data_IF_338443611809
#
_entry.id   IF_338443611809
#
_cell.length_a   1.000
_cell.length_b   1.000
_cell.length_c   1.000
_cell.angle_alpha   90.00
_cell.angle_beta   90.00
_cell.angle_gamma   90.00
#
_symmetry.space_group_name_H-M   'P 1'
#
loop_
_entity.id
_entity.type
_entity.pdbx_description
1 polymer ?
#
# COMPACT_ATOMS: atom_id res chain seq x y z
N UNK A 1 -1.88 54.82 -9.18
CA UNK A 1 -1.34 53.89 -8.38
C UNK A 1 -2.03 52.33 -8.78
N UNK A 2 -1.21 51.85 -9.20
CA UNK A 2 -1.63 50.25 -10.20
C UNK A 2 -1.97 49.36 -8.67
N UNK A 3 -2.83 48.91 -8.57
CA UNK A 3 -3.39 47.91 -7.20
C UNK A 3 -3.57 46.28 -7.44
N UNK A 4 -2.48 45.30 -7.08
CA UNK A 4 -2.11 44.25 -6.77
C UNK A 4 -3.00 43.31 -6.07
N UNK A 5 -3.70 42.09 -6.85
CA UNK A 5 -4.66 40.81 -6.41
C UNK A 5 -4.43 40.05 -6.33
N UNK A 6 -4.18 38.82 -5.35
CA UNK A 6 -3.54 37.80 -5.60
C UNK A 6 -4.52 37.26 -4.81
N UNK A 7 -5.03 36.03 -6.06
CA UNK A 7 -6.12 35.11 -5.73
C UNK A 7 -5.47 33.51 -5.48
N UNK A 8 -6.21 32.39 -4.82
CA UNK A 8 -5.31 31.54 -4.36
C UNK A 8 -6.87 30.67 -4.65
N UNK A 9 -6.37 29.21 -5.14
CA UNK A 9 -7.31 28.69 -5.85
C UNK A 9 -6.83 27.15 -5.41
N UNK A 10 -7.80 26.52 -4.49
CA UNK A 10 -7.93 25.01 -3.74
C UNK A 10 -8.39 24.44 -4.61
N UNK A 11 -7.82 23.53 -5.16
CA UNK A 11 -8.75 22.12 -5.97
C UNK A 11 -8.52 20.63 -5.44
N UNK A 12 -9.25 19.90 -5.43
CA UNK A 12 -9.35 18.46 -4.99
C UNK A 12 -9.32 17.78 -6.36
N UNK A 13 -7.75 16.88 -6.00
CA UNK A 13 -8.10 15.96 -7.58
C UNK A 13 -7.99 14.75 -7.18
N UNK A 14 -9.04 13.54 -7.85
CA UNK A 14 -8.72 12.57 -7.42
C UNK A 14 -8.40 11.54 -8.59
N UNK A 15 -7.61 10.25 -7.61
CA UNK A 15 -7.02 9.62 -8.68
C UNK A 15 -8.09 8.68 -9.77
N UNK A 16 -6.98 9.18 -11.22
CA UNK A 16 -7.23 8.45 -11.97
C UNK A 16 -6.73 8.23 -13.55
N UNK A 17 -7.62 7.21 -14.60
CA UNK A 17 -6.50 6.52 -15.72
C UNK A 17 -5.39 7.57 -15.93
N UNK A 18 -4.22 7.53 -15.89
CA UNK A 18 -3.15 8.19 -16.71
C UNK A 18 -2.29 8.83 -15.56
N UNK A 19 -2.74 8.79 -14.26
CA UNK A 19 -2.24 9.12 -12.78
C UNK A 19 -0.55 8.22 -12.74
N UNK A 20 0.38 8.78 -12.41
CA UNK A 20 1.16 7.97 -11.81
C UNK A 20 1.70 7.47 -10.41
N UNK A 21 1.50 6.39 -10.22
CA UNK A 21 1.34 5.61 -9.10
C UNK A 21 3.04 5.03 -8.84
N UNK A 22 3.60 4.95 -6.98
CA UNK A 22 4.72 4.11 -7.25
C UNK A 22 4.73 3.45 -5.96
N UNK A 23 5.45 2.37 -5.41
CA UNK A 23 6.02 2.03 -4.88
C UNK A 23 7.52 2.60 -4.19
N UNK A 24 8.25 2.32 -2.76
CA UNK A 24 9.01 2.37 -2.31
C UNK A 24 10.11 1.65 -2.98
N UNK A 25 10.24 0.75 -3.57
CA UNK A 25 11.45 -0.29 -4.23
C UNK A 25 11.99 0.30 -5.29
N UNK A 26 11.38 1.46 -5.96
CA UNK A 26 11.48 2.14 -7.24
C UNK A 26 10.88 1.52 -8.31
N UNK A 27 9.11 0.73 -8.35
CA UNK A 27 8.57 0.35 -8.85
C UNK A 27 7.76 1.24 -8.97
N UNK A 28 7.42 1.78 -10.51
CA UNK A 28 6.59 2.66 -10.90
C UNK A 28 5.39 2.17 -12.20
N UNK A 29 3.99 2.93 -11.58
CA UNK A 29 2.97 2.16 -12.83
C UNK A 29 2.26 3.82 -13.09
N UNK A 30 1.69 3.47 -14.36
CA UNK A 30 0.56 4.33 -14.35
C UNK A 30 -0.53 4.12 -14.25
N UNK A 31 -1.66 3.77 -13.93
CA UNK A 31 -3.24 3.48 -13.27
C UNK A 31 -3.69 3.50 -14.78
N UNK A 32 -4.03 2.32 -15.29
CA UNK A 32 -4.37 1.81 -17.05
C UNK A 32 -5.98 2.14 -16.54
N UNK A 33 -6.88 1.19 -15.59
CA UNK A 33 -8.12 1.49 -15.29
C UNK A 33 -8.45 1.19 -14.18
N UNK A 34 -9.59 1.85 -13.45
CA UNK A 34 -10.24 1.32 -11.95
C UNK A 34 -11.15 0.71 -12.54
N UNK A 35 -11.71 -0.49 -11.80
CA UNK A 35 -12.83 -1.15 -12.39
C UNK A 35 -13.52 -1.35 -11.12
N UNK A 36 -15.15 -1.38 -10.80
CA UNK A 36 -15.93 -2.03 -9.84
C UNK A 36 -15.22 -3.00 -9.19
N UNK A 37 -15.51 -3.10 -7.87
CA UNK A 37 -15.18 -4.03 -6.57
C UNK A 37 -15.23 -5.58 -6.62
N UNK A 38 -16.56 -5.89 -7.19
CA UNK A 38 -17.70 -6.88 -8.02
C UNK A 38 -16.42 -7.68 -8.89
N UNK A 39 -15.78 -7.14 -9.86
CA UNK A 39 -14.70 -7.68 -10.86
C UNK A 39 -13.48 -7.98 -10.08
N UNK A 40 -12.94 -7.43 -9.33
CA UNK A 40 -11.71 -7.93 -8.64
C UNK A 40 -11.61 -9.17 -8.08
N UNK A 41 -10.36 -9.50 -8.42
CA UNK A 41 -9.67 -10.97 -7.64
C UNK A 41 -10.38 -10.79 -6.01
N UNK A 42 -10.57 -12.10 -5.55
CA UNK A 42 -11.23 -11.89 -4.05
C UNK A 42 -11.00 -13.46 -3.31
N UNK A 43 -10.18 -12.83 -1.89
CA UNK A 43 -9.64 -14.13 -1.44
C UNK A 43 -11.19 -14.93 -0.50
N UNK A 44 -10.76 -16.23 -0.13
CA UNK A 44 -11.55 -17.24 -0.25
C UNK A 44 -12.59 -16.59 1.05
N UNK A 45 -12.38 -16.03 2.18
CA UNK A 45 -13.32 -14.84 2.61
C UNK A 45 -14.08 -14.01 2.20
N UNK A 46 -14.30 -13.92 0.54
CA UNK A 46 -15.08 -12.89 -0.13
C UNK A 46 -14.12 -11.72 -0.21
N UNK A 47 -12.75 -11.58 0.22
CA UNK A 47 -12.40 -9.89 0.58
C UNK A 47 -11.47 -9.41 -0.60
N UNK A 48 -12.31 -8.11 -1.57
CA UNK A 48 -11.44 -8.36 -2.61
C UNK A 48 -9.77 -7.48 -2.45
N UNK A 49 -9.00 -7.80 -3.66
CA UNK A 49 -7.87 -6.79 -3.70
C UNK A 49 -8.43 -6.05 -4.50
N UNK A 50 -7.17 -4.40 -3.85
CA UNK A 50 -7.49 -3.09 -3.69
C UNK A 50 -6.52 -2.51 -5.20
N UNK A 51 -5.65 -3.90 -5.29
CA UNK A 51 -4.49 -3.52 -6.68
C UNK A 51 -3.54 -4.52 -7.00
N UNK A 52 -4.21 -4.53 -8.51
CA UNK A 52 -3.06 -5.84 -9.09
C UNK A 52 -1.73 -5.44 -9.61
N UNK A 53 -0.60 -5.73 -9.81
CA UNK A 53 0.67 -5.45 -10.31
C UNK A 53 1.08 -6.73 -10.89
N UNK A 54 1.85 -6.08 -11.98
CA UNK A 54 2.22 -7.67 -12.85
C UNK A 54 3.93 -8.03 -12.02
N UNK A 55 3.40 -9.47 -11.79
CA UNK A 55 4.89 -10.07 -11.52
C UNK A 55 5.94 -9.84 -12.10
N UNK A 56 5.60 -10.01 -13.76
CA UNK A 56 7.05 -9.74 -14.65
C UNK A 56 7.82 -8.43 -14.49
N UNK A 57 7.49 -7.79 -13.53
CA UNK A 57 7.98 -6.49 -13.18
C UNK A 57 9.20 -6.56 -12.20
N UNK A 58 9.36 -7.43 -11.22
CA UNK A 58 10.26 -7.78 -10.51
C UNK A 58 11.47 -8.43 -10.25
N UNK A 59 11.50 -9.78 -11.24
CA UNK A 59 12.81 -10.59 -11.78
C UNK A 59 13.65 -9.78 -12.35
N UNK A 60 13.60 -8.87 -13.45
CA UNK A 60 13.64 -7.84 -14.65
C UNK A 60 14.33 -7.06 -13.63
N UNK A 61 13.95 -6.66 -12.53
CA UNK A 61 14.73 -4.46 -11.93
C UNK A 61 15.11 -5.71 -10.18
N UNK A 62 15.22 -6.74 -10.41
CA UNK A 62 15.77 -7.20 -8.95
C UNK A 62 15.57 -6.53 -7.58
N UNK A 63 14.16 -6.35 -7.98
CA UNK A 63 13.42 -5.07 -6.64
C UNK A 63 13.10 -6.28 -5.73
N UNK A 64 13.17 -7.18 -5.50
CA UNK A 64 13.03 -8.27 -4.41
C UNK A 64 11.88 -7.86 -2.84
N UNK A 65 12.53 -6.71 -2.59
CA UNK A 65 12.27 -6.09 -1.21
C UNK A 65 10.75 -5.25 -1.54
N UNK A 66 10.09 -5.30 -2.19
CA UNK A 66 8.86 -5.13 -2.78
C UNK A 66 7.93 -6.61 -2.22
N UNK A 67 8.52 -7.77 -2.73
CA UNK A 67 7.54 -8.83 -1.81
C UNK A 67 7.69 -9.25 -0.97
N UNK A 68 8.78 -9.01 0.05
CA UNK A 68 8.92 -8.59 1.61
C UNK A 68 8.51 -7.89 1.99
N UNK A 69 7.96 -7.03 2.00
CA UNK A 69 6.94 -6.15 1.98
C UNK A 69 5.57 -6.30 2.44
N UNK A 70 5.39 -7.05 0.87
CA UNK A 70 3.82 -7.56 0.76
C UNK A 70 3.72 -8.76 1.64
N UNK A 71 4.51 -9.58 1.77
CA UNK A 71 4.37 -10.81 2.97
C UNK A 71 4.59 -10.01 4.50
N UNK A 72 5.12 -9.31 5.01
CA UNK A 72 5.38 -8.87 6.17
C UNK A 72 3.91 -7.83 6.22
N UNK A 73 4.09 -6.99 5.15
CA UNK A 73 2.37 -6.71 5.10
C UNK A 73 1.29 -7.17 5.75
N UNK A 74 1.40 -8.16 4.96
CA UNK A 74 0.33 -9.19 5.30
C UNK A 74 0.01 -9.85 6.76
N UNK A 75 1.00 -10.06 6.71
CA UNK A 75 1.44 -10.91 8.54
C UNK A 75 0.80 -9.21 9.47
N UNK A 76 1.35 -8.33 9.24
CA UNK A 76 1.10 -7.38 10.28
C UNK A 76 -0.72 -7.13 10.04
N UNK A 77 -1.46 -6.95 8.76
CA UNK A 77 -2.88 -6.71 8.73
C UNK A 77 -3.28 -8.02 9.60
N UNK A 78 -3.12 -9.24 9.63
CA UNK A 78 -3.71 -10.64 9.93
C UNK A 78 -3.88 -10.43 11.56
N UNK A 79 -2.17 -9.95 11.92
CA UNK A 79 -2.15 -9.82 13.30
C UNK A 79 -3.46 -8.69 14.02
N UNK A 80 -3.73 -7.60 13.78
CA UNK A 80 -4.18 -6.43 13.70
C UNK A 80 -5.71 -7.11 13.51
N UNK A 81 -6.09 -7.92 12.39
CA UNK A 81 -7.67 -8.63 12.34
C UNK A 81 -7.74 -9.24 13.43
N UNK A 82 -6.97 -10.36 14.31
CA UNK A 82 -6.77 -11.15 15.56
C UNK A 82 -7.08 -10.68 16.19
N UNK A 83 -6.32 -9.44 16.29
CA UNK A 83 -6.39 -8.40 18.02
C UNK A 83 -7.40 -7.88 18.16
N UNK A 84 -8.83 -6.96 16.79
CA UNK A 84 -9.81 -6.91 16.44
C UNK A 84 -10.93 -7.73 17.03
N UNK A 85 -10.73 -9.42 16.36
CA UNK A 85 -11.24 -10.48 16.90
C UNK A 85 -11.70 -10.86 18.30
N UNK A 86 -10.48 -10.44 18.91
CA UNK A 86 -9.76 -10.93 20.60
C UNK A 86 -10.72 -9.35 21.09
N UNK A 87 -10.91 -8.56 20.67
CA UNK A 87 -11.42 -7.07 21.35
C UNK A 87 -12.92 -7.07 21.25
N UNK A 88 -13.17 -7.79 19.97
CA UNK A 88 -15.10 -7.62 20.04
C UNK A 88 -15.40 -9.09 20.84
N UNK A 89 -14.61 -10.27 20.69
CA UNK A 89 -15.26 -11.33 21.24
C UNK A 89 -15.01 -11.14 23.48
N UNK A 90 -14.56 -9.43 23.24
CA UNK A 90 -14.73 -9.38 24.84
C UNK A 90 -13.51 -10.14 25.86
N UNK A 91 -12.28 -10.44 25.15
CA UNK A 91 -11.54 -11.70 25.94
C UNK A 91 -10.84 -10.97 26.30
N UNK A 92 -10.50 -11.94 27.79
CA UNK A 92 -9.83 -11.56 29.08
C UNK A 92 -8.39 -10.72 28.40
N UNK A 93 -7.98 -9.54 29.95
CA UNK A 93 -6.90 -8.37 28.79
C UNK A 93 -5.52 -9.48 29.53
N UNK A 94 -5.55 -10.02 30.07
CA UNK A 94 -4.48 -11.22 30.64
C UNK A 94 -4.11 -12.27 29.13
N UNK A 95 -4.96 -12.61 28.03
CA UNK A 95 -5.17 -13.15 27.09
C UNK A 95 -4.61 -12.39 25.74
N UNK A 96 -4.99 -11.15 26.00
CA UNK A 96 -4.78 -9.98 24.74
C UNK A 96 -2.99 -9.80 25.08
N UNK A 97 -2.45 -9.49 26.35
CA UNK A 97 -1.30 -9.05 26.88
C UNK A 97 -0.64 -10.53 26.40
N UNK A 98 -0.71 -11.58 26.53
CA UNK A 98 0.34 -12.36 25.95
C UNK A 98 0.32 -12.76 24.60
N UNK A 99 -0.59 -12.32 24.24
CA UNK A 99 -0.90 -12.33 22.21
C UNK A 99 0.41 -11.22 21.81
N UNK A 100 0.22 -10.06 22.78
CA UNK A 100 0.91 -8.75 22.62
C UNK A 100 2.13 -9.07 22.65
N UNK A 101 2.83 -9.99 23.52
CA UNK A 101 3.87 -10.29 24.42
C UNK A 101 4.43 -11.28 22.91
N UNK A 102 4.04 -12.12 22.52
CA UNK A 102 4.23 -12.95 21.26
C UNK A 102 4.53 -12.26 20.01
N UNK A 103 3.84 -10.96 20.20
CA UNK A 103 4.69 -10.10 19.04
C UNK A 103 5.29 -9.53 19.03
N UNK A 104 5.39 -9.00 19.83
CA UNK A 104 6.66 -7.97 20.15
C UNK A 104 7.78 -8.46 20.62
N UNK A 105 7.87 -9.75 21.62
CA UNK A 105 9.40 -10.36 22.68
C UNK A 105 9.61 -11.74 21.55
N UNK A 106 8.90 -12.09 20.89
CA UNK A 106 9.04 -13.46 20.21
C UNK A 106 10.77 -13.75 19.83
N UNK A 107 10.93 -12.69 18.81
CA UNK A 107 12.31 -13.11 18.14
C UNK A 107 13.48 -12.54 19.17
N UNK A 108 13.05 -12.21 20.62
CA UNK A 108 14.17 -10.61 21.35
C UNK A 108 15.68 -11.69 20.89
N UNK A 109 15.89 -13.09 20.33
CA UNK A 109 17.40 -13.33 19.93
C UNK A 109 17.90 -12.76 18.80
N UNK A 110 17.95 -11.28 19.25
CA UNK A 110 18.66 -10.48 18.04
C UNK A 110 17.85 -8.50 17.91
N UNK A 111 17.02 -8.53 18.67
CA UNK A 111 15.96 -7.21 18.77
C UNK A 111 16.23 -6.54 19.82
N UNK A 112 17.00 -5.14 19.57
CA UNK A 112 17.55 -4.18 20.47
C UNK A 112 16.14 -3.89 21.35
N UNK A 113 15.41 -3.92 21.12
CA UNK A 113 13.75 -3.93 21.93
C UNK A 113 13.11 -4.61 22.04
N UNK A 114 12.89 -5.28 23.44
CA UNK A 114 12.08 -5.78 24.48
C UNK A 114 11.26 -5.07 24.94
N UNK A 115 9.99 -5.11 24.59
CA UNK A 115 8.76 -4.81 25.07
C UNK A 115 8.19 -5.09 26.41
N UNK A 116 8.22 -4.24 27.37
CA UNK A 116 7.93 -4.60 28.55
C UNK A 116 6.33 -4.14 29.08
N UNK A 117 5.79 -5.35 28.45
CA UNK A 117 4.17 -5.06 28.47
C UNK A 117 3.54 -5.26 30.20
N UNK A 118 4.47 -5.92 30.47
CA UNK A 118 3.84 -5.77 32.31
C UNK A 118 3.82 -4.49 33.19
N UNK A 119 4.69 -3.23 32.72
CA UNK A 119 4.62 -2.39 33.50
C UNK A 119 3.15 -1.25 32.55
N UNK A 120 2.22 -1.76 31.50
CA UNK A 120 1.22 -1.09 30.99
C UNK A 120 -0.25 -2.01 32.02
N UNK A 121 -0.91 -1.06 32.76
CA UNK A 121 -2.10 -0.98 33.08
C UNK A 121 -3.07 -1.24 31.83
N UNK A 122 -4.11 -2.45 32.31
CA UNK A 122 -4.84 -2.85 32.00
C UNK A 122 -5.73 -1.98 30.54
N UNK A 123 -6.06 -0.37 30.92
CA UNK A 123 -6.75 0.19 30.09
C UNK A 123 -6.02 0.38 28.70
N UNK A 124 -4.72 0.51 29.39
CA UNK A 124 -3.19 0.60 28.19
C UNK A 124 -3.31 -0.25 26.74
N UNK A 125 -3.25 -1.22 27.64
CA UNK A 125 -3.45 -2.74 26.68
C UNK A 125 -4.50 -2.39 25.68
N UNK A 126 -5.66 -2.32 26.22
CA UNK A 126 -7.13 -2.23 25.35
C UNK A 126 -6.90 -0.92 24.20
N UNK A 127 -6.33 -0.27 24.99
CA UNK A 127 -6.34 1.28 23.86
C UNK A 127 -5.43 1.08 23.06
N UNK A 128 -3.84 0.54 23.48
CA UNK A 128 -3.27 0.08 22.31
C UNK A 128 -3.46 -0.68 21.19
N UNK A 129 -4.35 -2.50 21.99
CA UNK A 129 -4.88 -2.78 20.94
C UNK A 129 -5.87 -2.70 19.78
N UNK A 130 -6.85 -1.63 20.63
CA UNK A 130 -7.66 -0.88 19.98
C UNK A 130 -7.02 0.20 18.79
N UNK A 131 -6.08 0.49 19.24
CA UNK A 131 -5.11 1.06 17.97
C UNK A 131 -4.29 0.35 17.08
N UNK A 132 -4.27 -0.95 17.02
CA UNK A 132 -3.22 -2.02 16.33
C UNK A 132 -4.79 -2.97 15.36
N UNK A 133 -5.94 -2.38 15.89
CA UNK A 133 -6.84 -3.31 14.95
C UNK A 133 -6.74 -3.29 13.44
N UNK A 134 -6.58 -1.98 13.07
CA UNK A 134 -6.07 -1.83 11.53
C UNK A 134 -4.81 -2.73 11.18
N UNK A 135 -4.38 -2.91 11.87
CA UNK A 135 -2.72 -3.85 11.94
C UNK A 135 -1.73 -3.34 13.04
N UNK A 136 -0.76 -4.32 12.56
CA UNK A 136 0.53 -4.22 13.53
C UNK A 136 1.63 -3.60 12.76
N UNK A 137 1.56 -2.21 13.18
CA UNK A 137 3.03 -1.42 12.78
C UNK A 137 4.26 -2.25 12.58
N UNK A 138 4.86 -2.57 11.55
CA UNK A 138 6.36 -3.56 11.73
C UNK A 138 7.42 -2.10 11.55
N UNK A 139 8.24 -2.18 11.79
CA UNK A 139 9.67 -1.61 11.86
C UNK A 139 10.73 -2.29 11.11
N UNK A 140 11.75 -2.10 10.32
CA UNK A 140 12.49 -2.89 9.78
C UNK A 140 13.62 -1.90 9.03
N UNK A 141 14.73 -1.80 10.25
CA UNK A 141 15.87 -1.01 9.89
C UNK A 141 16.50 -1.42 8.75
N UNK A 142 17.20 -0.41 8.15
CA UNK A 142 18.00 -0.37 6.83
C UNK A 142 19.03 -1.28 7.37
N UNK A 143 19.57 -2.45 6.70
CA UNK A 143 20.45 -3.05 6.71
C UNK A 143 20.43 -4.48 8.28
N UNK A 144 19.28 -4.09 9.07
CA UNK A 144 18.92 -4.70 10.28
C UNK A 144 18.05 -5.46 10.45
N UNK A 145 17.02 -5.92 8.87
CA UNK A 145 16.04 -5.91 8.58
C UNK A 145 15.57 -7.06 9.16
N UNK A 146 14.34 -7.44 8.97
CA UNK A 146 13.33 -8.59 9.49
C UNK A 146 13.91 -9.77 8.32
N UNK A 147 14.55 -10.91 9.31
CA UNK A 147 14.67 -12.17 8.59
C UNK A 147 13.30 -12.77 7.53
N UNK A 148 13.78 -13.52 6.89
CA UNK A 148 12.64 -14.42 6.33
C UNK A 148 11.86 -15.42 7.00
N UNK A 149 12.50 -15.97 8.21
CA UNK A 149 12.02 -16.56 8.86
C UNK A 149 11.28 -16.18 9.93
N UNK A 150 11.63 -14.81 10.37
CA UNK A 150 10.80 -14.07 11.07
C UNK A 150 9.23 -13.65 10.74
N UNK A 151 9.72 -13.04 9.33
CA UNK A 151 8.41 -12.85 8.18
C UNK A 151 7.36 -13.92 8.16
N UNK A 152 7.72 -15.49 8.55
CA UNK A 152 7.35 -16.70 8.00
C UNK A 152 6.40 -16.54 9.72
N UNK A 153 7.59 -16.92 10.77
CA UNK A 153 6.90 -16.78 11.84
C UNK A 153 5.87 -15.80 12.72
N UNK A 154 5.65 -14.70 11.79
CA UNK A 154 4.52 -13.53 11.97
C UNK A 154 3.06 -14.11 11.10
N UNK A 155 3.69 -14.40 10.22
CA UNK A 155 2.18 -14.65 9.05
C UNK A 155 1.95 -16.45 9.57
N UNK A 156 2.49 -17.39 10.47
CA UNK A 156 2.23 -18.00 11.45
C UNK A 156 0.76 -17.88 12.41
N UNK A 157 1.74 -16.63 13.08
CA UNK A 157 0.86 -16.81 13.96
C UNK A 157 -0.29 -15.43 13.54
N UNK A 158 -0.29 -15.07 12.58
CA UNK A 158 -1.44 -14.23 11.49
C UNK A 158 -2.54 -15.26 11.41
N UNK A 159 -2.36 -16.59 11.32
CA UNK A 159 -2.83 -17.96 11.07
C UNK A 159 -3.07 -17.31 9.30
N UNK A 160 -1.96 -17.06 8.29
CA UNK A 160 -1.59 -17.28 7.10
C UNK A 160 -0.72 -17.92 7.00
N UNK A 161 -0.93 -18.57 5.94
CA UNK A 161 -0.19 -19.46 4.65
C UNK A 161 1.38 -18.95 4.64
N UNK A 162 2.46 -19.80 4.80
CA UNK A 162 4.10 -19.05 5.00
C UNK A 162 4.60 -18.83 4.00
N UNK A 163 3.71 -19.15 2.92
CA UNK A 163 4.13 -19.17 1.39
C UNK A 163 3.95 -17.31 0.91
N UNK A 164 2.94 -16.78 1.87
CA UNK A 164 2.60 -15.66 1.90
C UNK A 164 1.65 -15.40 0.26
N UNK A 165 1.48 -16.90 -0.34
CA UNK A 165 0.39 -16.86 -1.25
C UNK A 165 -0.86 -17.65 -0.83
N UNK A 166 -1.77 -17.63 -1.65
CA UNK A 166 -3.43 -17.71 -1.43
C UNK A 166 -3.89 -17.92 -2.44
N UNK A 167 -4.97 -18.69 -2.63
CA UNK A 167 -6.09 -18.88 -3.70
C UNK A 167 -7.09 -17.89 -3.41
N UNK A 168 -6.95 -17.27 -4.92
CA UNK A 168 -7.67 -16.28 -5.28
C UNK A 168 -8.72 -16.88 -6.34
N UNK A 169 -9.84 -16.03 -6.38
CA UNK A 169 -11.32 -16.30 -7.46
C UNK A 169 -11.74 -15.40 -8.45
N UNK A 170 -11.83 -14.90 -9.65
CA UNK A 170 -11.84 -14.32 -10.52
C UNK A 170 -12.84 -13.59 -9.84
N UNK A 171 -13.23 -11.93 -9.99
CA UNK A 171 -14.89 -11.57 -9.63
C UNK A 171 -15.76 -11.74 -10.49
N UNK A 172 -15.42 -11.89 -11.72
CA UNK A 172 -16.24 -11.92 -13.15
C UNK A 172 -16.95 -13.35 -13.30
N UNK A 173 -16.31 -14.74 -13.28
CA UNK A 173 -16.51 -15.62 -13.32
C UNK A 173 -16.76 -16.64 -11.88
N UNK A 174 -16.62 -16.42 -10.82
CA UNK A 174 -16.09 -16.93 -10.10
C UNK A 174 -15.82 -17.82 -9.27
N UNK A 175 -14.67 -18.67 -10.88
CA UNK A 175 -13.41 -19.42 -10.70
C UNK A 175 -12.42 -19.17 -10.02
N UNK A 176 -11.66 -19.94 -9.62
CA UNK A 176 -10.74 -20.08 -9.00
C UNK A 176 -9.47 -20.10 -9.90
N UNK A 177 -8.36 -19.39 -10.00
CA UNK A 177 -6.93 -19.24 -10.53
C UNK A 177 -6.49 -20.74 -10.22
N UNK A 178 -5.88 -21.15 -11.64
CA UNK A 178 -5.23 -22.16 -11.72
C UNK A 178 -3.84 -22.45 -10.42
N UNK A 179 -3.49 -21.42 -9.98
CA UNK A 179 -2.27 -21.25 -8.97
C UNK A 179 -2.40 -20.21 -7.93
N UNK A 180 -1.95 -20.60 -6.92
CA UNK A 180 -2.00 -19.51 -5.66
C UNK A 180 -1.40 -18.02 -5.88
N UNK A 181 -1.22 -17.31 -5.55
CA UNK A 181 -0.48 -15.88 -6.23
C UNK A 181 -0.76 -14.96 -4.39
N UNK A 182 0.72 -14.40 -4.84
CA UNK A 182 1.01 -13.75 -3.87
C UNK A 182 -0.16 -12.23 -3.71
N UNK A 183 -0.28 -12.35 -2.03
CA UNK A 183 -1.20 -11.15 -1.79
C UNK A 183 -1.08 -10.89 -0.87
N UNK A 184 -0.89 -9.16 -0.34
CA UNK A 184 -0.62 -8.76 1.21
C UNK A 184 -1.04 -7.29 0.80
N UNK A 185 0.34 -6.60 1.66
CA UNK A 185 -0.16 -5.20 1.81
C UNK A 185 1.00 -4.49 1.00
N UNK A 186 1.54 -3.55 0.29
CA UNK A 186 2.29 -2.79 -0.33
C UNK A 186 1.86 -1.39 0.28
N UNK A 187 3.00 -0.58 0.44
CA UNK A 187 2.87 1.22 0.78
C UNK A 187 3.01 1.56 -0.55
N UNK A 188 1.79 2.15 -1.11
CA UNK A 188 1.59 2.76 -2.50
C UNK A 188 1.70 4.38 -2.59
N UNK A 189 2.35 4.77 -3.37
CA UNK A 189 2.79 6.87 -2.95
C UNK A 189 1.83 6.71 -4.58
N UNK A 190 1.04 8.05 -4.71
CA UNK A 190 0.64 9.06 -5.54
C UNK A 190 1.72 9.99 -5.72
N UNK A 191 2.68 9.97 -6.93
CA UNK A 191 3.70 10.76 -7.54
C UNK A 191 2.52 11.98 -7.96
N UNK A 192 3.10 13.43 -7.64
CA UNK A 192 2.97 14.64 -8.29
C UNK A 192 2.70 14.56 -9.88
N UNK A 193 2.99 13.58 -10.35
CA UNK A 193 2.66 13.41 -12.21
C UNK A 193 1.50 13.18 -12.42
N UNK A 194 0.68 14.12 -12.83
CA UNK A 194 -0.85 13.74 -12.55
C UNK A 194 -1.11 14.22 -13.97
N UNK A 195 -1.98 13.27 -15.00
CA UNK A 195 -2.53 13.14 -16.09
C UNK A 195 -2.88 14.65 -16.66
N UNK A 196 -3.98 15.29 -15.81
CA UNK A 196 -4.81 16.71 -15.91
C UNK A 196 -3.71 17.99 -16.11
N UNK A 197 -2.26 17.57 -15.64
CA UNK A 197 -1.14 18.59 -15.55
C UNK A 197 -0.63 18.25 -17.89
N UNK A 198 -0.45 17.08 -17.62
CA UNK A 198 0.47 16.60 -18.76
C UNK A 198 -0.47 16.72 -19.98
N UNK A 199 -1.72 16.56 -20.06
CA UNK A 199 -2.90 16.52 -21.32
C UNK A 199 -3.08 17.62 -21.88
N UNK A 200 -2.54 17.76 -23.01
CA UNK A 200 -2.26 19.40 -23.60
C UNK A 200 -2.64 19.04 -25.41
N UNK A 201 -3.57 19.75 -26.46
CA UNK A 201 -3.94 19.36 -27.37
C UNK A 201 -4.13 20.96 -28.03
N UNK A 202 -3.70 20.91 -29.37
CA UNK A 202 -3.87 22.49 -30.00
C UNK A 202 -4.19 21.99 -31.64
N UNK A 203 -5.27 22.92 -31.80
CA UNK A 203 -5.72 22.94 -33.08
C UNK A 203 -5.20 23.91 -33.84
N UNK A 204 -5.56 25.78 -33.32
CA UNK A 204 -5.26 26.45 -34.41
C UNK A 204 -4.62 27.33 -32.70
N UNK A 205 -3.58 28.84 -33.17
CA UNK A 205 -3.24 28.91 -31.58
C UNK A 205 -2.05 30.26 -32.28
N UNK A 206 -1.66 30.93 -30.74
CA UNK A 206 -0.57 32.10 -31.33
C UNK A 206 0.62 31.71 -31.85
N UNK A 207 1.37 32.11 -32.95
CA UNK A 207 2.29 31.99 -33.13
C UNK A 207 3.76 33.18 -33.32
N UNK A 208 4.66 32.58 -33.30
CA UNK A 208 6.36 33.21 -33.44
C UNK A 208 6.31 34.49 -34.11
N UNK A 209 6.28 35.24 -33.67
CA UNK A 209 6.71 36.86 -34.93
C UNK A 209 7.91 36.68 -35.81
N UNK A 210 8.57 35.96 -35.29
CA UNK A 210 9.63 35.78 -35.97
C UNK A 210 9.95 34.61 -37.28
N UNK A 211 9.75 33.42 -36.53
CA UNK A 211 9.87 32.62 -36.77
C UNK A 211 8.41 31.75 -38.04
N UNK A 212 7.13 32.48 -37.40
CA UNK A 212 5.92 32.15 -38.04
C UNK A 212 5.45 30.73 -37.63
N UNK A 213 5.88 29.96 -36.70
CA UNK A 213 6.05 29.00 -36.37
C UNK A 213 5.20 29.09 -35.07
N UNK A 214 3.88 28.03 -34.89
CA UNK A 214 3.60 27.68 -33.11
C UNK A 214 4.49 28.05 -32.16
N UNK A 215 3.86 28.86 -31.26
CA UNK A 215 4.64 28.67 -29.66
C UNK A 215 5.02 27.73 -28.92
N UNK A 216 5.58 27.42 -28.57
CA UNK A 216 6.06 26.49 -27.53
C UNK A 216 5.19 26.82 -25.93
N UNK A 217 4.54 25.22 -25.62
CA UNK A 217 4.24 24.97 -24.24
C UNK A 217 2.80 25.36 -23.80
N UNK A 218 2.28 24.41 -22.85
CA UNK A 218 0.83 24.44 -22.75
C UNK A 218 -0.06 25.68 -22.40
N UNK A 219 1.09 26.29 -21.43
CA UNK A 219 0.43 27.88 -20.97
C UNK A 219 0.48 28.99 -22.03
N UNK A 220 1.21 28.71 -23.36
CA UNK A 220 1.05 29.14 -24.55
C UNK A 220 0.01 29.19 -25.63
N UNK A 221 -0.80 27.64 -25.38
CA UNK A 221 -1.74 26.95 -26.57
C UNK A 221 -0.51 26.20 -27.61
N UNK A 222 0.38 26.47 -27.02
CA UNK A 222 1.46 25.90 -27.82
C UNK A 222 1.65 24.52 -29.04
N UNK A 223 2.23 24.46 -29.77
CA UNK A 223 2.17 23.34 -30.51
C UNK A 223 3.63 22.49 -30.05
N UNK A 224 3.26 21.30 -30.51
CA UNK A 224 4.18 20.42 -30.18
C UNK A 224 5.40 20.27 -30.72
N UNK A 225 6.76 20.31 -30.78
CA UNK A 225 7.87 20.87 -31.43
C UNK A 225 8.65 19.00 -32.02
#
# INVERSE_FOLDING_TARGET
>A
MLKMVKVYLAVKRRIQPGDKMAGRHGNKGVVSMIVPVEDMPHMADGTPVDIVLNPLGVPSRMNIGQILEVHLGWAARGLGLRIGRMLDASEKVARLRDFLDQIYNRDAAGAAHHINLKSFNDAEILQLAGNLRAGVPMATPVFDGADEAEIKSMLRLAELPESGQTTLFDGRTGEAFDREVTVGYMHMLKLNHLVDDKMHARSTGPYSLVTQQPLGGKAQFGGQR
#
